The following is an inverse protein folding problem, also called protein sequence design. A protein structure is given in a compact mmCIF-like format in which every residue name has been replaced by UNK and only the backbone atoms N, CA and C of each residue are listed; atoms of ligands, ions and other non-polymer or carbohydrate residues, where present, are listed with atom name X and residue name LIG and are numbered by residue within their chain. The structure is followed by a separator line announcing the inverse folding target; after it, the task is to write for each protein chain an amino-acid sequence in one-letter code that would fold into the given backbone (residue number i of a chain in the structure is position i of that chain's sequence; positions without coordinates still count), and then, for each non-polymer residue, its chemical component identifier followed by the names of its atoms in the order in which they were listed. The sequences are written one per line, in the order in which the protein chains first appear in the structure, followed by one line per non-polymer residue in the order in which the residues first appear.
data_IF_823191981308
#
_entry.id   IF_823191981308
#
_cell.length_a   1.000
_cell.length_b   1.000
_cell.length_c   1.000
_cell.angle_alpha   90.00
_cell.angle_beta   90.00
_cell.angle_gamma   90.00
#
_symmetry.space_group_name_H-M   'P 1'
#
loop_
_entity.id
_entity.type
_entity.pdbx_description
1 polymer ?
#
# COMPACT_ATOMS: atom_id res chain seq x y z
N UNK A 1 6.68 53.36 -54.31
CA UNK A 1 7.62 53.32 -53.05
C UNK A 1 7.26 52.42 -52.11
N UNK A 2 7.63 51.08 -51.84
CA UNK A 2 6.93 50.46 -51.16
C UNK A 2 7.23 51.37 -49.40
N UNK A 3 6.33 50.87 -48.52
CA UNK A 3 6.44 51.87 -47.41
C UNK A 3 7.01 50.97 -46.96
N UNK A 4 8.34 51.83 -45.88
CA UNK A 4 9.14 51.12 -44.54
C UNK A 4 8.44 50.49 -43.79
N UNK A 5 8.94 48.94 -43.53
CA UNK A 5 7.97 48.30 -42.52
C UNK A 5 8.62 48.63 -41.20
N UNK A 6 7.27 48.64 -40.26
CA UNK A 6 7.11 49.13 -38.78
C UNK A 6 8.49 48.83 -38.58
N UNK A 7 9.01 50.35 -38.41
CA UNK A 7 9.96 50.04 -37.33
C UNK A 7 10.21 49.31 -35.69
N UNK A 8 10.49 48.59 -35.37
CA UNK A 8 9.80 47.81 -34.07
C UNK A 8 9.18 46.37 -34.07
N UNK A 9 9.75 45.43 -33.64
CA UNK A 9 9.13 44.04 -33.18
C UNK A 9 7.89 43.97 -32.55
N UNK A 10 6.85 44.97 -32.06
CA UNK A 10 6.18 45.30 -31.24
C UNK A 10 5.07 44.43 -31.41
N UNK A 11 4.61 44.91 -32.99
CA UNK A 11 3.42 44.21 -33.61
C UNK A 11 3.70 42.57 -33.76
N UNK A 12 4.28 41.95 -33.88
CA UNK A 12 5.21 40.55 -33.39
C UNK A 12 5.16 40.22 -32.20
N UNK A 13 5.41 40.78 -31.65
CA UNK A 13 5.40 40.19 -29.87
C UNK A 13 3.80 39.88 -29.55
N UNK A 14 3.15 41.49 -29.85
CA UNK A 14 2.05 41.57 -29.85
C UNK A 14 1.30 40.07 -29.91
N UNK A 15 1.25 39.89 -31.95
CA UNK A 15 0.69 38.66 -32.61
C UNK A 15 0.91 37.60 -31.81
N UNK A 16 2.64 37.53 -31.37
CA UNK A 16 2.14 35.79 -30.42
C UNK A 16 1.92 36.13 -29.04
N UNK A 17 1.51 37.18 -28.16
CA UNK A 17 0.88 37.17 -27.11
C UNK A 17 -0.90 36.53 -27.07
N UNK A 18 -1.17 36.97 -28.60
CA UNK A 18 -2.21 36.67 -28.85
C UNK A 18 -2.89 35.70 -29.18
N UNK A 19 -1.72 35.03 -29.88
CA UNK A 19 -1.46 33.47 -30.44
C UNK A 19 -1.88 32.85 -29.23
N UNK A 20 -1.10 32.69 -28.42
CA UNK A 20 -1.35 32.30 -27.05
C UNK A 20 -2.60 32.23 -25.92
N UNK A 21 -3.73 33.52 -26.48
CA UNK A 21 -4.54 32.90 -25.83
C UNK A 21 -5.91 32.87 -26.83
N UNK A 22 -5.84 33.14 -28.32
CA UNK A 22 -6.59 32.47 -29.41
C UNK A 22 -7.00 30.98 -29.25
N UNK A 23 -8.34 30.70 -29.18
CA UNK A 23 -9.12 29.37 -29.04
C UNK A 23 -8.21 28.54 -30.37
N UNK A 24 -7.85 27.68 -29.63
CA UNK A 24 -7.84 26.42 -30.95
C UNK A 24 -8.26 25.27 -30.70
N UNK A 25 -8.87 24.65 -31.65
CA UNK A 25 -8.90 23.19 -31.80
C UNK A 25 -8.14 22.30 -31.19
N UNK A 26 -8.18 21.53 -30.48
CA UNK A 26 -7.56 20.13 -30.56
C UNK A 26 -7.15 19.16 -31.17
N UNK A 27 -5.99 18.88 -31.91
CA UNK A 27 -5.85 17.64 -32.40
C UNK A 27 -5.67 16.27 -32.71
N UNK A 28 -5.79 16.17 -31.02
CA UNK A 28 -5.69 14.80 -30.78
C UNK A 28 -5.60 14.05 -29.29
N UNK A 29 -5.82 15.13 -28.51
CA UNK A 29 -5.63 14.41 -26.51
C UNK A 29 -6.62 14.07 -26.56
N UNK A 30 -7.03 13.41 -26.00
CA UNK A 30 -8.54 12.67 -25.24
C UNK A 30 -8.85 13.54 -23.97
N UNK A 31 -7.85 14.30 -23.44
CA UNK A 31 -8.37 15.19 -22.02
C UNK A 31 -9.04 16.42 -22.77
N UNK A 32 -8.78 16.88 -23.85
CA UNK A 32 -9.07 17.87 -24.62
C UNK A 32 -10.32 18.10 -25.43
N UNK A 33 -11.60 18.77 -25.59
CA UNK A 33 -12.80 18.66 -25.97
C UNK A 33 -13.28 19.68 -26.45
N UNK A 34 -12.32 21.14 -26.12
CA UNK A 34 -13.11 22.37 -26.71
C UNK A 34 -11.86 22.97 -27.02
N UNK A 35 -12.55 24.11 -27.73
CA UNK A 35 -11.15 25.17 -28.44
C UNK A 35 -10.82 26.01 -26.87
N UNK A 36 -9.48 26.18 -26.98
CA UNK A 36 -8.88 27.03 -25.92
C UNK A 36 -7.73 27.42 -25.95
N UNK A 37 -7.35 28.58 -25.21
CA UNK A 37 -5.88 29.11 -25.53
C UNK A 37 -4.85 27.61 -24.82
N UNK A 38 -3.62 28.27 -24.96
CA UNK A 38 -2.44 27.16 -25.06
C UNK A 38 -2.60 27.13 -23.41
N UNK A 39 -2.66 27.73 -22.35
CA UNK A 39 -2.21 27.67 -20.96
C UNK A 39 -3.43 26.59 -20.21
N UNK A 40 -4.73 26.98 -21.15
CA UNK A 40 -5.94 25.96 -20.12
C UNK A 40 -5.45 24.51 -20.77
N UNK A 41 -5.03 24.09 -22.19
CA UNK A 41 -4.72 23.04 -22.90
C UNK A 41 -3.72 22.20 -21.99
N UNK A 42 -2.50 23.36 -21.73
CA UNK A 42 -1.49 22.60 -20.87
C UNK A 42 -1.77 21.99 -19.47
N UNK A 43 -2.82 22.97 -18.77
CA UNK A 43 -3.47 22.70 -17.62
C UNK A 43 -4.33 21.35 -17.60
N UNK A 44 -4.95 21.16 -18.63
CA UNK A 44 -5.58 19.78 -19.04
C UNK A 44 -5.17 18.63 -19.08
N UNK A 45 -4.10 18.78 -19.88
CA UNK A 45 -2.88 17.60 -19.69
C UNK A 45 -2.61 17.43 -18.48
N UNK A 46 -2.04 18.25 -17.53
CA UNK A 46 -1.50 18.32 -16.64
C UNK A 46 -2.87 17.53 -15.84
N UNK A 47 -3.88 17.73 -16.05
CA UNK A 47 -4.69 17.52 -14.73
C UNK A 47 -5.15 16.36 -14.97
N UNK A 48 -5.10 15.48 -16.09
CA UNK A 48 -5.07 14.19 -17.15
C UNK A 48 -4.34 13.76 -16.33
N UNK A 49 -2.87 13.59 -16.45
CA UNK A 49 -1.74 13.10 -15.88
C UNK A 49 -2.16 12.65 -14.40
N UNK A 50 -2.40 14.20 -13.49
CA UNK A 50 -2.26 13.86 -12.08
C UNK A 50 -3.52 13.08 -11.81
N UNK A 51 -4.88 13.15 -12.55
CA UNK A 51 -5.71 12.33 -11.99
C UNK A 51 -5.52 10.63 -12.44
N UNK A 52 -4.34 10.10 -13.54
CA UNK A 52 -4.00 8.91 -13.60
C UNK A 52 -3.07 8.66 -12.66
N UNK A 53 -2.08 9.55 -11.89
CA UNK A 53 -1.27 9.12 -10.78
C UNK A 53 -1.92 9.08 -9.87
N UNK A 54 -2.75 10.00 -9.40
CA UNK A 54 -3.76 9.74 -7.97
C UNK A 54 -4.33 8.33 -8.21
N UNK A 55 -5.26 7.72 -8.87
CA UNK A 55 -6.21 6.83 -9.41
C UNK A 55 -4.96 5.32 -8.98
N UNK A 56 -3.88 5.54 -9.74
CA UNK A 56 -2.67 4.54 -9.62
C UNK A 56 -2.23 4.49 -8.59
N UNK A 57 -1.88 5.63 -7.28
CA UNK A 57 -1.56 5.55 -6.60
C UNK A 57 -2.66 4.67 -5.30
N UNK A 58 -4.08 5.12 -6.12
CA UNK A 58 -5.51 4.64 -4.86
C UNK A 58 -5.32 2.95 -4.78
N UNK A 59 -4.98 2.59 -6.46
CA UNK A 59 -5.08 1.26 -6.28
C UNK A 59 -3.86 0.75 -5.62
N UNK A 60 -2.59 1.38 -5.85
CA UNK A 60 -1.42 0.60 -5.00
C UNK A 60 -1.55 0.25 -3.55
N UNK A 61 -2.21 1.51 -3.03
CA UNK A 61 -2.77 1.69 -1.36
C UNK A 61 -3.67 0.77 -1.32
N UNK A 62 -4.58 0.31 -2.08
CA UNK A 62 -5.60 -0.70 -1.71
C UNK A 62 -5.00 -2.03 -1.93
N UNK A 63 -3.72 -2.28 -2.85
CA UNK A 63 -3.50 -3.50 -2.75
C UNK A 63 -2.37 -3.91 -1.50
N UNK A 64 -1.88 -2.84 -1.23
CA UNK A 64 -1.24 -3.20 -0.03
C UNK A 64 -2.00 -2.98 1.23
N UNK A 65 -2.82 -2.32 1.45
CA UNK A 65 -3.47 -2.84 2.74
C UNK A 65 -4.32 -3.80 2.69
N UNK A 66 -4.74 -4.82 1.41
CA UNK A 66 -5.02 -6.33 1.65
C UNK A 66 -3.77 -7.16 1.81
N UNK A 67 -2.71 -6.70 1.22
CA UNK A 67 -1.34 -7.51 1.40
C UNK A 67 -1.40 -7.80 2.82
N UNK A 68 -1.59 -6.71 3.48
CA UNK A 68 -0.90 -6.94 4.53
C UNK A 68 -2.13 -7.44 5.82
N UNK A 69 -3.71 -7.09 4.97
CA UNK A 69 -4.00 -7.95 6.04
C UNK A 69 -4.44 -9.33 5.66
N UNK A 70 -4.23 -9.86 4.73
CA UNK A 70 -3.75 -11.08 4.39
C UNK A 70 -2.47 -12.06 5.12
N UNK A 71 -1.09 -11.07 5.25
CA UNK A 71 -0.38 -11.62 5.76
C UNK A 71 -0.18 -11.10 7.31
N UNK A 72 -1.09 -10.24 7.68
CA UNK A 72 -1.62 -10.26 9.34
C UNK A 72 -2.47 -11.65 9.68
N UNK A 73 -3.16 -11.94 8.58
CA UNK A 73 -4.51 -13.09 9.04
C UNK A 73 -3.13 -14.38 8.99
N UNK A 74 -1.98 -14.68 8.21
CA UNK A 74 -1.53 -15.40 7.97
C UNK A 74 -0.54 -15.60 9.15
N UNK A 75 -0.20 -14.64 9.65
CA UNK A 75 0.96 -14.81 10.85
C UNK A 75 0.24 -15.05 12.38
N UNK A 76 -1.06 -14.63 12.44
CA UNK A 76 -2.05 -15.21 13.07
C UNK A 76 -2.78 -16.67 12.81
N UNK A 77 -2.71 -17.35 11.92
CA UNK A 77 -3.03 -18.37 11.36
C UNK A 77 -1.84 -19.83 11.71
N UNK A 78 -0.76 -19.29 11.51
CA UNK A 78 0.41 -19.88 11.66
C UNK A 78 1.32 -20.06 13.18
N UNK A 79 1.01 -18.55 13.84
CA UNK A 79 1.39 -17.79 14.72
C UNK A 79 1.23 -19.07 15.85
N UNK A 80 2.88 -19.59 16.55
CA UNK A 80 2.12 -20.31 17.98
C UNK A 80 1.92 -19.54 18.98
N UNK A 81 1.38 -19.32 19.52
CA UNK A 81 0.95 -18.49 21.50
C UNK A 81 1.78 -19.29 21.97
N UNK A 82 3.44 -18.95 21.96
CA UNK A 82 4.41 -19.35 22.27
C UNK A 82 4.13 -19.48 24.17
N UNK A 83 3.57 -18.33 24.75
CA UNK A 83 3.15 -18.21 26.09
C UNK A 83 2.38 -19.30 26.68
N UNK A 84 1.02 -19.37 25.66
CA UNK A 84 0.20 -20.56 26.11
C UNK A 84 0.63 -22.31 26.00
N UNK A 85 1.33 -22.23 25.10
CA UNK A 85 2.31 -23.93 24.86
C UNK A 85 3.24 -23.70 25.65
N UNK A 86 4.06 -22.67 26.43
CA UNK A 86 4.94 -22.70 27.78
C UNK A 86 4.18 -23.25 28.89
N UNK A 87 2.90 -22.95 29.09
CA UNK A 87 2.00 -23.20 29.96
C UNK A 87 1.47 -24.40 29.84
N UNK A 88 0.90 -24.58 28.99
CA UNK A 88 0.54 -26.07 28.99
C UNK A 88 1.45 -27.15 28.93
N UNK A 89 2.81 -26.61 28.56
CA UNK A 89 4.31 -27.87 28.94
C UNK A 89 4.58 -28.11 30.52
N UNK A 90 4.17 -26.97 31.01
CA UNK A 90 4.64 -26.63 32.68
C UNK A 90 3.40 -27.41 32.93
N UNK A 91 2.08 -27.41 32.48
CA UNK A 91 1.00 -28.32 33.46
C UNK A 91 1.04 -29.85 33.02
N UNK A 92 1.95 -30.56 31.63
CA UNK A 92 2.46 -31.62 31.56
C UNK A 92 3.32 -32.14 32.25
N UNK A 93 4.74 -30.55 32.49
CA UNK A 93 5.79 -31.57 33.39
C UNK A 93 5.13 -31.60 34.84
N UNK A 94 4.33 -30.72 35.36
CA UNK A 94 3.84 -30.88 36.96
C UNK A 94 3.14 -32.46 37.05
N UNK A 95 2.39 -32.98 36.10
CA UNK A 95 1.46 -34.03 35.82
C UNK A 95 2.41 -35.11 35.61
N UNK A 96 3.36 -35.15 35.29
CA UNK A 96 4.36 -35.79 34.94
C UNK A 96 5.12 -36.23 36.61
N UNK A 97 5.68 -34.90 37.04
CA UNK A 97 6.31 -35.55 37.79
C UNK A 97 5.58 -35.74 39.49
N UNK A 98 4.30 -35.41 39.16
CA UNK A 98 2.78 -36.25 40.26
C UNK A 98 3.57 -38.06 40.07
N UNK A 99 3.24 -38.37 38.68
CA UNK A 99 3.24 -39.31 38.26
C UNK A 99 4.25 -40.04 38.71
N UNK A 100 5.03 -39.64 38.66
CA UNK A 100 6.07 -40.63 39.04
C UNK A 100 6.90 -40.41 40.41
N UNK A 101 6.07 -39.54 41.36
CA UNK A 101 6.07 -39.66 42.77
C UNK A 101 5.04 -40.73 43.16
N UNK A 102 3.62 -41.21 42.81
CA UNK A 102 2.98 -42.06 42.73
C UNK A 102 3.64 -43.54 42.42
N UNK A 103 4.44 -43.09 41.29
CA UNK A 103 5.24 -44.68 41.27
C UNK A 103 6.21 -44.99 42.41
N UNK A 104 6.61 -44.17 42.63
CA UNK A 104 7.68 -44.57 43.90
C UNK A 104 7.06 -45.09 45.31
N UNK A 105 6.07 -44.09 45.56
CA UNK A 105 5.35 -44.80 46.58
C UNK A 105 4.42 -46.20 46.17
N UNK A 106 4.12 -46.19 45.15
CA UNK A 106 3.73 -47.65 45.28
C UNK A 106 4.94 -48.65 44.98
N UNK A 107 5.83 -48.48 44.32
CA UNK A 107 7.29 -48.99 44.25
C UNK A 107 7.58 -49.50 46.16
N UNK A 108 7.70 -48.92 47.01
CA UNK A 108 8.10 -48.47 48.14
C UNK A 108 7.19 -49.60 48.88
N UNK A 109 5.82 -49.58 48.66
CA UNK A 109 4.72 -50.30 49.23
C UNK A 109 5.07 -51.65 48.94
N UNK A 110 5.07 -52.03 47.95
CA UNK A 110 5.37 -53.50 47.20
C UNK A 110 6.44 -53.99 47.76
N UNK A 111 7.79 -53.11 47.50
CA UNK A 111 8.96 -53.96 48.53
C UNK A 111 8.55 -54.39 50.03
N UNK A 112 7.87 -53.55 50.81
CA UNK A 112 7.43 -53.72 52.09
C UNK A 112 6.31 -54.53 51.98
N UNK A 113 5.35 -55.42 51.18
CA UNK A 113 4.56 -56.54 50.84
C UNK A 113 5.25 -57.40 50.70
N UNK A 114 6.76 -57.60 50.46
CA UNK A 114 7.32 -58.63 49.69
C UNK A 114 8.57 -58.87 50.98
N UNK A 115 9.14 -57.81 51.69
CA UNK A 115 9.93 -57.67 52.90
C UNK A 115 9.22 -58.83 53.93
N UNK A 116 7.91 -58.75 54.23
CA UNK A 116 7.04 -59.65 55.21
C UNK A 116 6.91 -60.59 54.62
#
# INVERSE_FOLDING_TARGET
AAAPGNEGFGTYLQALSDAMVDPRNPVGFVSQNAANGSATMASEIASFFAGRAARSDEDRAYLNARQAVLAERETHAIGVDTDGELQSLILVEQSYAANARVLTVVDTLMKLLLEA
#
